data_IF_045991094153
#
_entry.id   IF_045991094153
#
_cell.length_a   1.000
_cell.length_b   1.000
_cell.length_c   1.000
_cell.angle_alpha   90.00
_cell.angle_beta   90.00
_cell.angle_gamma   90.00
#
_symmetry.space_group_name_H-M   'P 1'
#
loop_
_entity.id
_entity.type
_entity.pdbx_description
1 polymer ?
#
# COMPACT_ATOMS: atom_id res chain seq x y z
N UNK A 1 -7.31 13.73 -2.98
CA UNK A 1 -8.80 13.16 -3.87
C UNK A 1 -9.68 13.23 -3.27
N UNK A 2 -10.89 13.41 -4.20
CA UNK A 2 -12.23 13.77 -3.39
C UNK A 2 -13.23 11.94 -3.45
N UNK A 3 -13.84 11.89 -2.54
CA UNK A 3 -14.73 10.54 -2.62
C UNK A 3 -15.69 10.62 -4.03
N UNK A 4 -15.67 9.55 -4.77
CA UNK A 4 -16.66 9.98 -5.95
C UNK A 4 -17.94 8.14 -5.98
N UNK A 5 -19.09 8.83 -6.58
CA UNK A 5 -20.12 7.73 -6.76
C UNK A 5 -19.82 6.28 -6.72
N UNK A 6 -18.51 6.13 -7.74
CA UNK A 6 -18.31 4.98 -8.28
C UNK A 6 -17.30 4.29 -6.87
N UNK A 7 -16.47 4.98 -6.09
CA UNK A 7 -16.34 4.63 -4.91
C UNK A 7 -17.00 3.50 -4.06
N UNK A 8 -18.03 3.87 -4.04
CA UNK A 8 -19.56 3.50 -3.31
C UNK A 8 -19.17 1.95 -2.96
N UNK A 9 -19.49 1.08 -4.38
CA UNK A 9 -19.68 -0.01 -4.62
C UNK A 9 -18.43 -0.71 -4.61
N UNK A 10 -17.29 -0.36 -4.94
CA UNK A 10 -15.93 -0.74 -4.47
C UNK A 10 -15.51 -0.91 -2.88
N UNK A 11 -15.99 -0.46 -2.16
CA UNK A 11 -15.82 0.10 -0.31
C UNK A 11 -16.75 -0.37 0.16
N UNK A 12 -18.10 -0.92 -0.14
CA UNK A 12 -18.34 -1.79 0.65
C UNK A 12 -18.83 -3.39 0.12
N UNK A 13 -18.18 -3.75 -1.14
CA UNK A 13 -17.91 -4.98 -1.72
C UNK A 13 -16.41 -5.12 -0.67
N UNK A 14 -15.41 -5.09 -0.03
CA UNK A 14 -14.67 -4.74 0.64
C UNK A 14 -14.90 -4.89 1.88
N UNK A 15 -16.19 -4.45 2.53
CA UNK A 15 -16.60 -4.72 3.77
C UNK A 15 -17.22 -6.25 3.71
N UNK A 16 -18.44 -6.22 2.78
CA UNK A 16 -18.76 -7.80 3.09
C UNK A 16 -17.67 -9.00 2.38
N UNK A 17 -16.33 -8.83 1.57
CA UNK A 17 -15.10 -9.64 1.71
C UNK A 17 -14.76 -9.62 3.14
N UNK A 18 -14.17 -8.59 4.05
CA UNK A 18 -13.91 -8.76 5.15
C UNK A 18 -14.74 -9.16 6.02
N UNK A 19 -16.42 -9.18 6.00
CA UNK A 19 -16.93 -9.78 7.14
C UNK A 19 -16.64 -11.19 6.64
N UNK A 20 -16.89 -11.37 5.18
CA UNK A 20 -17.04 -13.08 5.55
C UNK A 20 -15.67 -13.85 5.32
N UNK A 21 -14.20 -13.25 5.48
CA UNK A 21 -13.38 -13.66 5.92
C UNK A 21 -13.43 -14.42 7.28
N UNK A 22 -14.44 -13.77 8.64
CA UNK A 22 -14.49 -14.34 9.96
C UNK A 22 -15.85 -14.87 10.00
N UNK A 23 -16.95 -14.40 9.23
CA UNK A 23 -18.45 -14.65 9.30
C UNK A 23 -18.96 -15.48 8.16
N UNK A 24 -19.12 -16.48 9.08
CA UNK A 24 -20.02 -17.69 7.96
C UNK A 24 -21.48 -17.13 7.78
N UNK A 25 -21.91 -16.75 8.98
CA UNK A 25 -23.87 -16.16 8.66
C UNK A 25 -23.93 -14.97 8.03
N UNK A 26 -24.46 -15.31 7.07
CA UNK A 26 -25.08 -14.53 5.79
C UNK A 26 -25.69 -12.77 6.43
N UNK A 27 -26.55 -13.47 7.12
CA UNK A 27 -27.53 -12.36 7.89
C UNK A 27 -27.25 -11.46 9.23
N UNK A 28 -25.68 -11.93 9.54
CA UNK A 28 -24.76 -10.92 10.17
C UNK A 28 -24.02 -10.15 9.05
N UNK A 29 -23.68 -10.74 8.43
CA UNK A 29 -22.55 -10.07 7.27
C UNK A 29 -23.49 -8.92 6.60
N UNK A 30 -24.78 -9.64 5.95
CA UNK A 30 -25.25 -8.47 5.64
C UNK A 30 -25.83 -6.53 6.36
N UNK A 31 -25.44 -7.47 7.65
CA UNK A 31 -26.00 -6.20 9.30
C UNK A 31 -25.11 -5.53 8.53
N UNK A 32 -23.81 -5.80 8.77
CA UNK A 32 -22.74 -5.15 8.78
C UNK A 32 -22.38 -4.23 7.62
N UNK A 33 -22.78 -4.77 6.31
CA UNK A 33 -22.64 -4.53 5.27
C UNK A 33 -23.54 -3.19 5.25
N UNK A 34 -24.36 -3.11 5.43
CA UNK A 34 -25.80 -2.05 5.79
C UNK A 34 -25.50 -1.11 6.83
N UNK A 35 -24.81 -1.49 7.68
CA UNK A 35 -24.50 -0.56 8.81
C UNK A 35 -23.37 0.14 7.83
N UNK A 36 -22.29 -0.19 7.64
CA UNK A 36 -21.46 0.93 6.64
C UNK A 36 -21.67 1.69 5.36
N UNK A 37 -22.97 0.81 5.10
CA UNK A 37 -23.61 1.70 3.80
C UNK A 37 -24.32 2.47 4.34
N UNK A 38 -24.66 2.58 5.25
CA UNK A 38 -25.64 3.82 6.11
C UNK A 38 -24.70 4.45 6.47
N UNK A 39 -23.55 4.20 7.05
CA UNK A 39 -22.46 5.23 7.89
C UNK A 39 -21.94 6.25 6.30
N UNK A 40 -21.24 5.33 5.14
CA UNK A 40 -20.89 5.85 3.88
C UNK A 40 -21.71 7.17 3.25
N UNK A 41 -23.19 7.18 3.46
CA UNK A 41 -24.20 7.69 3.32
C UNK A 41 -24.36 9.09 3.43
N UNK A 42 -23.70 9.04 4.87
CA UNK A 42 -23.67 10.45 5.42
C UNK A 42 -22.33 10.95 5.87
N UNK A 43 -20.46 10.41 5.55
CA UNK A 43 -19.51 10.79 5.52
C UNK A 43 -18.88 11.23 4.33
N UNK A 44 -19.47 10.27 2.97
CA UNK A 44 -18.89 10.58 1.89
C UNK A 44 -18.83 12.24 1.40
N UNK A 45 -19.70 12.79 1.91
CA UNK A 45 -19.17 14.35 1.10
C UNK A 45 -18.45 15.40 2.17
N UNK A 46 -17.67 14.72 3.28
CA UNK A 46 -16.83 15.37 3.73
C UNK A 46 -16.00 15.74 3.24
N UNK A 47 -15.32 17.07 3.45
CA UNK A 47 -14.13 17.30 3.11
C UNK A 47 -13.04 16.72 3.34
N UNK A 48 -12.88 15.49 3.32
CA UNK A 48 -11.28 15.01 3.42
C UNK A 48 -11.03 14.17 2.41
N UNK A 49 -9.78 13.40 2.22
CA UNK A 49 -9.13 12.68 0.99
C UNK A 49 -10.37 11.09 1.12
N UNK A 50 -10.48 10.93 0.61
CA UNK A 50 -11.39 9.21 0.06
C UNK A 50 -11.13 8.11 1.27
N UNK A 51 -9.25 7.97 1.36
CA UNK A 51 -8.68 7.23 2.39
C UNK A 51 -9.06 6.99 3.46
N UNK A 52 -9.51 8.48 3.92
CA UNK A 52 -9.79 8.43 5.25
C UNK A 52 -11.73 8.51 5.49
N UNK A 53 -12.68 8.48 4.36
CA UNK A 53 -13.95 8.12 4.78
C UNK A 53 -13.76 6.55 4.73
N UNK A 54 -13.08 5.75 3.61
CA UNK A 54 -12.68 4.50 3.66
C UNK A 54 -12.58 3.76 5.00
N UNK A 55 -11.35 4.47 5.41
CA UNK A 55 -11.06 3.81 6.43
C UNK A 55 -12.07 4.16 8.14
N UNK A 56 -12.73 5.20 8.15
CA UNK A 56 -13.68 5.62 9.09
C UNK A 56 -15.03 4.24 8.75
N UNK A 57 -15.27 3.37 7.35
CA UNK A 57 -16.21 2.35 6.94
C UNK A 57 -15.38 1.16 7.77
N UNK A 58 -14.51 1.07 7.33
CA UNK A 58 -13.21 0.03 7.79
C UNK A 58 -13.38 -0.66 9.22
N UNK A 59 -13.01 0.44 10.12
CA UNK A 59 -13.07 0.25 11.55
C UNK A 59 -14.07 0.59 12.03
N UNK A 60 -15.62 0.53 11.16
CA UNK A 60 -16.77 -0.26 11.34
C UNK A 60 -17.41 -1.24 11.58
N UNK A 61 -16.86 -1.81 10.59
CA UNK A 61 -16.52 -3.50 9.88
C UNK A 61 -16.28 -3.92 10.96
N UNK A 62 -14.92 -3.36 11.47
CA UNK A 62 -13.55 -4.35 12.37
C UNK A 62 -14.76 -4.76 13.94
N UNK A 63 -15.04 -3.25 14.24
CA UNK A 63 -15.66 -3.25 15.55
C UNK A 63 -17.08 -4.26 15.65
N UNK A 64 -17.87 -4.54 14.47
CA UNK A 64 -18.84 -4.70 14.15
C UNK A 64 -18.72 -6.46 14.03
N UNK A 65 -17.63 -6.86 13.70
CA UNK A 65 -16.97 -7.93 13.25
C UNK A 65 -16.71 -8.48 14.60
N UNK A 66 -15.93 -7.75 15.63
CA UNK A 66 -15.10 -8.40 16.91
C UNK A 66 -13.56 -8.96 16.31
N UNK A 67 -13.14 -8.82 15.58
CA UNK A 67 -11.71 -8.67 15.03
C UNK A 67 -11.15 -7.57 14.56
N UNK A 68 -10.16 -7.29 15.27
CA UNK A 68 -9.02 -6.07 14.98
C UNK A 68 -8.28 -6.71 13.58
N UNK A 69 -8.44 -7.68 12.85
CA UNK A 69 -7.73 -7.86 11.80
C UNK A 69 -7.89 -9.22 11.00
N UNK A 70 -9.08 -8.75 10.90
CA UNK A 70 -9.79 -9.97 9.58
C UNK A 70 -8.76 -10.58 8.70
N UNK A 71 -7.89 -10.01 8.03
CA UNK A 71 -6.78 -10.03 6.97
C UNK A 71 -5.26 -10.71 7.26
N UNK A 72 -5.59 -10.85 8.77
CA UNK A 72 -4.39 -11.50 9.52
C UNK A 72 -3.77 -13.13 8.80
N UNK A 73 -4.50 -13.85 8.22
CA UNK A 73 -4.07 -15.08 7.58
C UNK A 73 -3.67 -14.40 6.34
N UNK A 74 -4.57 -13.85 5.65
CA UNK A 74 -4.52 -13.34 4.22
C UNK A 74 -2.97 -12.88 3.75
N UNK A 75 -2.61 -11.90 4.98
CA UNK A 75 -1.00 -11.09 4.85
C UNK A 75 -0.36 -12.38 5.24
N UNK A 76 -0.57 -13.02 6.22
CA UNK A 76 0.77 -13.50 5.64
C UNK A 76 1.04 -14.96 4.87
N UNK A 77 -0.41 -15.40 4.41
CA UNK A 77 -0.06 -16.36 3.07
C UNK A 77 0.56 -15.58 1.85
N UNK A 78 0.14 -13.77 1.81
CA UNK A 78 0.84 -13.56 1.02
C UNK A 78 2.44 -13.11 0.78
N UNK A 79 2.80 -12.88 2.18
CA UNK A 79 4.26 -12.78 2.52
C UNK A 79 5.02 -13.49 1.96
N UNK A 80 3.91 -15.26 2.08
CA UNK A 80 4.78 -16.41 1.81
C UNK A 80 5.52 -16.67 1.07
N UNK A 81 4.07 -16.36 0.29
CA UNK A 81 4.16 -16.39 -1.76
C UNK A 81 5.06 -15.47 -2.42
N UNK A 82 4.60 -14.00 -1.40
CA UNK A 82 6.30 -13.16 -2.43
C UNK A 82 7.56 -13.26 -1.74
N UNK A 83 7.74 -14.31 -0.63
CA UNK A 83 8.80 -14.26 -0.17
C UNK A 83 9.56 -15.72 -1.31
N UNK A 84 8.39 -16.49 -1.38
CA UNK A 84 8.94 -17.91 -2.36
C UNK A 84 9.74 -17.33 -4.15
N UNK A 85 8.36 -15.97 -4.60
CA UNK A 85 8.52 -15.68 -5.51
C UNK A 85 10.02 -15.01 -5.84
N UNK A 86 9.95 -14.34 -4.97
CA UNK A 86 11.45 -13.06 -4.30
C UNK A 86 12.66 -14.15 -4.57
N UNK A 87 12.71 -15.03 -3.68
CA UNK A 87 13.94 -16.06 -3.84
C UNK A 87 14.52 -16.33 -5.30
N UNK A 88 13.62 -16.55 -6.45
CA UNK A 88 13.63 -17.01 -7.59
C UNK A 88 14.08 -15.46 -8.36
N UNK A 89 13.53 -14.83 -7.77
CA UNK A 89 13.68 -13.65 -9.06
C UNK A 89 14.77 -12.38 -8.79
N UNK A 90 15.05 -12.41 -7.17
CA UNK A 90 15.95 -11.27 -6.45
C UNK A 90 17.37 -11.24 -7.48
N UNK A 91 17.72 -11.99 -7.61
CA UNK A 91 19.12 -12.87 -8.99
C UNK A 91 19.40 -11.55 -9.36
N UNK A 92 18.14 -11.33 -10.33
CA UNK A 92 17.87 -10.59 -11.62
C UNK A 92 17.77 -9.21 -11.39
N UNK A 93 17.42 -8.64 -9.74
CA UNK A 93 17.59 -7.24 -9.96
C UNK A 93 18.51 -6.53 -9.04
N UNK A 94 19.59 -5.79 -9.60
CA UNK A 94 20.54 -4.97 -9.62
C UNK A 94 20.63 -4.06 -9.22
N UNK A 95 19.31 -3.13 -10.27
CA UNK A 95 19.81 -1.62 -10.26
C UNK A 95 18.61 -0.46 -9.36
N UNK A 96 18.80 0.27 -9.36
CA UNK A 96 17.53 0.58 -8.77
C UNK A 96 16.32 0.70 -9.27
N UNK A 97 16.52 1.09 -11.02
CA UNK A 97 15.03 0.90 -11.70
C UNK A 97 14.42 -0.57 -10.92
N UNK A 98 15.13 -1.59 -11.48
CA UNK A 98 14.82 -2.70 -11.27
C UNK A 98 14.17 -3.28 -10.04
N UNK A 99 14.96 -2.90 -8.85
CA UNK A 99 13.74 -2.57 -7.82
C UNK A 99 12.65 -1.69 -7.86
N UNK A 100 12.54 -0.56 -8.04
CA UNK A 100 11.24 -0.01 -7.98
C UNK A 100 10.27 -0.62 -9.35
N UNK A 101 10.77 -1.32 -10.24
CA UNK A 101 9.59 -1.94 -11.16
C UNK A 101 9.29 -2.93 -9.82
N UNK A 102 10.53 -4.29 -9.44
CA UNK A 102 9.86 -5.52 -8.63
C UNK A 102 8.86 -5.03 -7.54
N UNK A 103 9.11 -4.05 -6.73
CA UNK A 103 8.03 -2.99 -5.80
C UNK A 103 6.93 -2.78 -6.44
N UNK A 104 6.25 -2.43 -7.61
CA UNK A 104 5.36 -2.12 -7.97
C UNK A 104 4.90 -2.81 -8.66
N UNK A 105 5.39 -4.33 -9.68
CA UNK A 105 4.78 -5.31 -9.79
C UNK A 105 4.30 -6.83 -8.11
N UNK A 106 4.64 -6.31 -7.29
CA UNK A 106 4.18 -6.81 -5.93
C UNK A 106 3.17 -6.25 -5.60
N UNK A 107 2.68 -5.15 -5.72
CA UNK A 107 1.50 -4.33 -6.17
C UNK A 107 0.13 -5.26 -6.73
N UNK A 108 0.93 -6.21 -7.54
CA UNK A 108 -0.60 -6.41 -8.91
C UNK A 108 -0.83 -7.88 -8.38
N UNK A 109 -0.23 -8.45 -7.42
CA UNK A 109 0.05 -9.89 -7.52
C UNK A 109 -0.93 -10.43 -6.28
N UNK A 110 -2.31 -11.26 -6.93
CA UNK A 110 -3.12 -11.47 -5.52
C UNK A 110 -2.59 -12.79 -5.03
N UNK A 111 -1.48 -12.85 -3.81
CA UNK A 111 -1.20 -14.01 -3.22
C UNK A 111 -1.98 -15.02 -2.49
N UNK A 112 -3.32 -14.45 -2.35
CA UNK A 112 -4.57 -15.20 -1.57
C UNK A 112 -5.71 -15.64 -1.96
N UNK A 113 -5.46 -15.49 -3.47
CA UNK A 113 -6.88 -16.60 -3.65
C UNK A 113 -6.97 -18.22 -4.21
N UNK A 114 -7.36 -19.11 -3.52
CA UNK A 114 -7.34 -20.42 -2.74
C UNK A 114 -7.30 -21.30 -3.79
N UNK A 115 -6.43 -20.96 -4.85
CA UNK A 115 -5.75 -22.44 -5.65
C UNK A 115 -4.42 -22.40 -5.27
N UNK A 116 -4.19 -23.39 -4.10
CA UNK A 116 -2.79 -24.04 -4.27
C UNK A 116 -2.33 -24.75 -5.08
N UNK A 117 -1.22 -24.25 -6.01
CA UNK A 117 -0.16 -24.99 -6.96
C UNK A 117 0.60 -23.75 -7.37
N UNK A 118 0.47 -22.78 -7.63
CA UNK A 118 0.59 -21.68 -8.46
C UNK A 118 2.08 -20.90 -8.12
N UNK A 119 3.15 -20.87 -7.06
CA UNK A 119 4.22 -20.27 -7.33
C UNK A 119 4.43 -20.15 -8.48
N UNK A 120 5.07 -21.39 -9.81
CA UNK A 120 5.46 -21.49 -10.79
C UNK A 120 4.96 -20.11 -11.79
N UNK A 121 3.77 -20.01 -11.76
CA UNK A 121 2.60 -19.15 -12.32
C UNK A 121 3.07 -17.45 -12.23
N UNK A 122 3.14 -17.46 -10.41
CA UNK A 122 3.64 -16.15 -9.49
C UNK A 122 4.95 -15.64 -10.34
N UNK A 123 6.14 -16.60 -10.85
CA UNK A 123 7.13 -16.46 -10.81
C UNK A 123 7.47 -15.99 -12.52
N UNK A 124 6.50 -16.89 -13.24
CA UNK A 124 6.83 -16.30 -14.41
C UNK A 124 5.30 -14.83 -15.30
N UNK A 125 4.47 -14.63 -14.12
CA UNK A 125 3.66 -13.89 -13.94
C UNK A 125 5.07 -12.81 -13.69
N UNK A 126 5.60 -12.78 -12.87
CA UNK A 126 6.56 -11.84 -12.05
C UNK A 126 7.50 -11.50 -13.62
N UNK A 127 8.30 -12.49 -13.94
CA UNK A 127 9.18 -12.09 -15.12
C UNK A 127 8.51 -11.50 -16.26
N UNK A 128 7.41 -12.18 -17.07
CA UNK A 128 6.55 -11.41 -18.33
C UNK A 128 6.23 -10.13 -17.73
N UNK A 129 5.40 -9.09 -16.59
CA UNK A 129 5.07 -8.23 -15.88
C UNK A 129 7.30 -7.25 -15.94
N UNK A 130 7.77 -8.00 -15.67
CA UNK A 130 9.85 -7.46 -15.22
C UNK A 130 9.92 -6.76 -16.49
N UNK A 131 9.91 -8.05 -17.82
CA UNK A 131 10.07 -8.15 -19.20
C UNK A 131 9.25 -6.22 -19.77
N UNK A 132 7.73 -6.50 -19.37
CA UNK A 132 7.33 -5.44 -20.13
C UNK A 132 7.09 -4.31 -19.56
N UNK A 133 7.93 -3.37 -17.81
CA UNK A 133 8.33 -2.50 -17.60
C UNK A 133 7.09 -1.94 -16.87
N UNK A 134 7.75 -0.24 -16.70
CA UNK A 134 7.36 0.38 -16.55
C UNK A 134 6.06 1.38 -17.43
N UNK A 135 5.41 1.75 -17.06
CA UNK A 135 4.19 2.65 -18.37
C UNK A 135 4.32 4.05 -18.36
N UNK A 136 5.00 4.54 -17.08
CA UNK A 136 5.22 5.67 -16.49
C UNK A 136 6.97 5.42 -15.74
N UNK A 137 7.92 6.07 -15.99
CA UNK A 137 9.01 5.42 -15.72
C UNK A 137 10.00 6.70 -15.19
N UNK A 138 9.73 7.49 -14.15
CA UNK A 138 11.12 8.67 -13.79
C UNK A 138 11.72 8.15 -12.83
N UNK A 139 12.26 7.08 -12.70
CA UNK A 139 13.05 6.25 -11.73
C UNK A 139 14.70 6.96 -11.87
N UNK A 140 15.21 7.23 -12.85
CA UNK A 140 16.16 8.03 -13.06
C UNK A 140 16.20 9.69 -12.68
N UNK A 141 15.02 10.61 -12.65
CA UNK A 141 15.12 11.53 -11.67
C UNK A 141 14.66 11.37 -10.04
N UNK A 142 13.71 10.23 -10.29
CA UNK A 142 13.67 9.94 -8.49
C UNK A 142 15.13 9.55 -7.53
N UNK A 143 16.11 8.67 -8.51
CA UNK A 143 17.23 8.31 -8.23
C UNK A 143 18.45 9.19 -7.48
N UNK A 144 18.28 10.62 -8.06
CA UNK A 144 19.18 11.50 -7.65
C UNK A 144 18.71 12.61 -6.14
N UNK A 145 17.62 12.01 -5.93
CA UNK A 145 16.68 12.52 -4.63
C UNK A 145 16.82 11.57 -3.50
N UNK A 146 17.49 10.68 -3.52
CA UNK A 146 17.19 9.48 -2.77
C UNK A 146 18.31 9.62 -1.28
N UNK A 147 18.64 10.76 -1.49
CA UNK A 147 19.73 11.05 -0.44
C UNK A 147 19.30 10.63 1.30
N UNK A 148 17.67 11.08 1.28
CA UNK A 148 16.80 11.07 2.93
C UNK A 148 15.39 10.56 2.22
N UNK A 149 15.11 9.48 2.47
CA UNK A 149 14.18 9.08 2.06
C UNK A 149 12.51 8.32 2.84
N UNK A 150 11.76 8.55 2.86
CA UNK A 150 10.16 8.66 3.44
C UNK A 150 9.61 7.83 2.70
N UNK A 151 9.49 6.18 3.04
CA UNK A 151 9.22 5.23 2.22
C UNK A 151 8.19 4.67 3.23
N UNK A 152 6.47 5.06 2.37
CA UNK A 152 5.49 5.10 2.71
C UNK A 152 4.78 3.55 2.01
N UNK A 153 4.79 2.19 2.99
CA UNK A 153 4.47 1.11 2.59
C UNK A 153 2.79 1.26 2.11
N UNK A 154 2.68 0.13 1.61
CA UNK A 154 1.09 -0.16 1.10
C UNK A 154 0.87 -2.05 1.69
N UNK A 155 0.91 -2.70 0.73
CA UNK A 155 0.14 -3.69 1.40
C UNK A 155 1.33 -4.79 1.46
N UNK A 156 0.53 -6.29 2.68
CA UNK A 156 1.29 -7.64 2.94
C UNK A 156 1.67 -7.73 1.24
N UNK A 157 2.54 -8.56 1.17
CA UNK A 157 3.24 -9.62 -0.10
C UNK A 157 4.12 -8.51 -0.94
N UNK A 158 3.71 -7.20 -1.17
CA UNK A 158 4.14 -6.09 -1.77
C UNK A 158 5.56 -5.72 -1.08
N UNK A 159 5.37 -5.68 0.22
CA UNK A 159 6.52 -5.31 1.30
C UNK A 159 8.05 -5.97 1.25
N UNK A 160 7.39 -7.35 0.83
CA UNK A 160 9.00 -8.37 0.13
C UNK A 160 9.70 -7.52 -0.30
N UNK A 161 9.49 -7.33 -1.58
CA UNK A 161 9.92 -6.43 -2.27
C UNK A 161 10.51 -4.74 -1.92
N UNK A 162 9.58 -4.26 -1.46
CA UNK A 162 10.17 -2.98 -0.86
C UNK A 162 11.39 -3.41 0.13
N UNK A 163 11.24 -4.58 0.49
CA UNK A 163 12.76 -4.68 1.79
C UNK A 163 13.33 -4.58 0.81
N UNK A 164 13.86 -5.33 -0.48
CA UNK A 164 15.01 -4.72 -1.31
C UNK A 164 15.23 -3.64 -2.00
N UNK A 165 14.64 -2.90 -2.66
CA UNK A 165 14.94 -1.31 -2.49
C UNK A 165 14.91 -0.53 -1.03
N UNK A 166 14.34 -0.58 0.10
CA UNK A 166 14.70 -0.12 0.88
C UNK A 166 16.27 -0.39 1.59
N UNK A 167 16.58 -1.45 1.42
CA UNK A 167 17.86 -2.30 1.71
C UNK A 167 19.01 -1.80 0.65
N UNK A 168 18.46 -1.26 -0.52
CA UNK A 168 19.58 -1.28 -1.58
C UNK A 168 19.68 0.24 -1.24
N UNK A 169 18.77 1.68 -1.30
CA UNK A 169 18.74 2.47 -0.96
C UNK A 169 19.68 3.16 0.46
N UNK A 170 19.94 1.79 1.32
CA UNK A 170 20.46 2.38 2.91
C UNK A 170 21.70 1.76 2.11
N UNK A 171 21.93 0.80 1.32
CA UNK A 171 23.17 0.10 1.08
C UNK A 171 24.13 1.17 0.11
N UNK A 172 23.32 2.17 -0.44
CA UNK A 172 23.88 3.38 -1.44
C UNK A 172 23.95 5.06 -0.50
N UNK A 173 23.89 4.27 0.69
CA UNK A 173 23.85 5.98 1.69
C UNK A 173 22.89 6.57 2.06
N UNK A 174 21.32 6.46 1.25
CA UNK A 174 20.55 7.16 1.80
C UNK A 174 20.19 7.32 3.45
N UNK A 175 19.88 7.48 3.73
CA UNK A 175 18.99 7.88 5.19
C UNK A 175 17.12 7.40 4.81
N UNK A 176 17.52 5.44 5.24
CA UNK A 176 15.90 5.16 5.25
C UNK A 176 15.08 5.19 6.40
N UNK A 177 13.96 5.97 6.35
CA UNK A 177 12.97 6.31 7.21
C UNK A 177 11.39 5.28 6.59
N UNK A 178 11.42 4.40 7.29
CA UNK A 178 10.43 3.54 6.53
C UNK A 178 9.20 2.89 7.12
N UNK A 179 8.15 3.54 6.78
CA UNK A 179 6.33 3.67 7.74
C UNK A 179 5.42 3.12 7.12
N UNK A 180 4.85 1.83 8.18
CA UNK A 180 3.70 0.69 7.75
C UNK A 180 2.73 1.15 8.58
N UNK A 181 1.49 0.55 8.54
CA UNK A 181 0.37 0.64 9.04
C UNK A 181 0.46 0.92 10.47
N UNK A 182 0.11 1.70 11.33
CA UNK A 182 -0.40 1.89 13.09
C UNK A 182 -1.09 1.03 13.52
N UNK A 183 -2.37 0.18 12.73
CA UNK A 183 -2.80 -0.74 13.22
C UNK A 183 -3.37 -1.37 11.82
N UNK A 184 -3.77 -2.83 11.86
CA UNK A 184 -4.30 -3.39 10.54
C UNK A 184 -5.57 -3.05 10.11
N UNK A 185 -5.65 -2.49 8.93
CA UNK A 185 -6.81 -2.44 8.05
C UNK A 185 -6.34 -2.65 6.34
N UNK A 186 -7.48 -3.35 5.72
CA UNK A 186 -7.24 -4.60 4.92
C UNK A 186 -6.13 -5.78 5.15
N UNK A 187 -5.22 -5.44 4.04
CA UNK A 187 -4.04 -6.33 3.73
C UNK A 187 -3.05 -5.78 3.63
N UNK A 188 -2.83 -4.17 4.40
CA UNK A 188 -1.51 -3.60 4.46
C UNK A 188 -0.57 -3.80 5.53
N UNK A 189 0.49 -3.44 4.90
CA UNK A 189 1.61 -3.97 6.09
C UNK A 189 1.46 -2.71 7.46
N UNK A 190 1.82 -3.83 8.57
CA UNK A 190 2.15 -3.28 9.85
C UNK A 190 3.28 -3.44 10.43
N UNK A 191 3.53 -2.85 11.52
CA UNK A 191 4.88 -3.17 12.17
C UNK A 191 5.38 -4.39 12.58
N UNK A 192 4.19 -5.30 12.91
CA UNK A 192 4.62 -6.85 12.82
C UNK A 192 5.15 -7.66 11.65
N UNK A 193 4.69 -7.41 10.68
CA UNK A 193 5.22 -7.84 8.89
C UNK A 193 6.23 -7.31 9.30
N UNK A 194 6.73 -5.86 9.03
CA UNK A 194 8.53 -5.31 9.07
C UNK A 194 9.01 -5.93 9.63
N UNK A 195 8.83 -6.14 10.92
CA UNK A 195 9.75 -6.58 11.89
C UNK A 195 9.90 -7.96 11.36
N UNK A 196 9.10 -9.08 11.14
CA UNK A 196 9.26 -10.64 10.72
C UNK A 196 10.12 -10.85 9.04
N UNK A 197 10.17 -9.45 8.11
CA UNK A 197 10.80 -9.65 7.43
C UNK A 197 12.34 -8.22 7.04
N UNK A 198 12.33 -8.42 8.50
CA UNK A 198 14.00 -7.96 8.93
C UNK A 198 13.85 -6.21 8.78
N UNK A 199 12.91 -5.42 8.41
CA UNK A 199 12.98 -4.39 7.76
C UNK A 199 13.91 -3.47 9.00
N UNK A 200 13.66 -3.51 10.42
CA UNK A 200 14.51 -2.92 11.45
C UNK A 200 15.75 -3.02 11.67
N UNK A 201 16.32 -3.84 10.91
CA UNK A 201 17.62 -3.85 10.78
C UNK A 201 18.29 -3.72 9.47
N UNK A 202 17.56 -2.82 8.39
CA UNK A 202 17.76 -2.64 6.84
C UNK A 202 17.07 -0.89 6.92
N UNK A 203 16.54 -0.58 7.50
CA UNK A 203 16.89 1.06 7.54
C UNK A 203 16.69 2.09 8.81
N UNK A 204 17.29 3.13 8.69
CA UNK A 204 17.65 4.14 9.67
C UNK A 204 16.02 3.91 11.11
N UNK A 205 15.46 4.32 10.36
CA UNK A 205 13.98 4.34 11.47
C UNK A 205 12.60 3.49 10.81
N UNK A 206 12.25 2.56 11.27
CA UNK A 206 11.26 2.09 11.46
C UNK A 206 9.89 2.56 12.65
N UNK A 207 8.63 2.97 11.55
CA UNK A 207 7.74 3.44 12.19
C UNK A 207 6.26 3.12 11.72
N UNK A 208 5.44 3.20 12.74
CA UNK A 208 4.08 3.47 12.41
C UNK A 208 3.92 4.79 11.28
N UNK A 209 2.48 4.38 10.37
CA UNK A 209 1.96 6.02 10.36
C UNK A 209 0.75 6.63 11.02
N UNK A 210 0.40 5.61 11.90
CA UNK A 210 -0.16 6.20 13.06
C UNK A 210 -0.08 5.69 14.23
N UNK A 211 -0.39 6.13 15.82
CA UNK A 211 -0.62 5.79 16.92
C UNK A 211 -1.62 4.50 17.03
N UNK A 212 -1.59 3.75 16.91
CA UNK A 212 -2.39 2.66 17.04
C UNK A 212 -3.57 2.54 16.23
N UNK A 213 -3.82 3.50 15.15
CA UNK A 213 -5.12 3.92 14.59
C UNK A 213 -5.45 3.55 13.01
N UNK A 214 -6.32 2.39 13.23
CA UNK A 214 -6.27 1.37 11.47
C UNK A 214 -6.81 2.66 10.36
N UNK A 215 -5.59 2.98 9.68
CA UNK A 215 -5.89 4.24 8.63
C UNK A 215 -5.64 4.00 7.23
N UNK A 216 -5.91 4.42 6.07
CA UNK A 216 -5.77 3.51 4.61
C UNK A 216 -4.81 5.13 4.36
N UNK A 217 -3.63 4.85 3.76
CA UNK A 217 -2.98 5.92 3.47
C UNK A 217 -2.21 7.18 4.29
N UNK A 218 -2.19 7.88 4.01
CA UNK A 218 -1.95 8.91 5.15
C UNK A 218 -2.62 9.93 5.92
N UNK A 219 -2.97 10.03 7.05
CA UNK A 219 -3.80 11.05 7.50
C UNK A 219 -2.59 12.16 8.52
N UNK A 220 -1.75 13.17 7.86
CA UNK A 220 -1.42 13.97 8.26
C UNK A 220 -1.51 14.56 9.62
N UNK A 221 -2.69 14.68 10.14
CA UNK A 221 -2.87 14.82 11.36
C UNK A 221 -2.90 13.35 12.69
N UNK A 222 -2.88 12.44 11.89
CA UNK A 222 -2.57 11.34 12.88
C UNK A 222 -0.95 10.96 13.24
N UNK A 223 -0.06 11.21 12.34
CA UNK A 223 1.24 11.01 12.04
C UNK A 223 1.92 10.67 13.10
N UNK A 224 2.70 10.39 13.44
CA UNK A 224 3.55 10.50 14.98
C UNK A 224 4.60 11.60 14.40
N UNK A 225 4.93 12.18 15.57
CA UNK A 225 6.25 12.97 15.63
C UNK A 225 7.33 12.87 15.42
N UNK A 226 7.87 11.37 14.79
CA UNK A 226 9.27 10.55 14.45
C UNK A 226 8.74 10.58 12.68
N UNK A 227 7.44 10.18 12.38
CA UNK A 227 6.72 10.33 11.04
C UNK A 227 7.09 11.74 10.25
N UNK A 228 6.45 13.09 10.98
CA UNK A 228 6.18 14.14 10.92
C UNK A 228 8.31 14.59 10.54
N UNK A 229 8.58 14.75 11.78
CA UNK A 229 9.94 15.04 11.24
C UNK A 229 10.94 14.35 10.47
N UNK A 230 10.50 13.27 10.03
CA UNK A 230 11.35 12.73 8.85
C UNK A 230 10.93 13.15 7.83
N UNK A 231 9.20 13.58 7.50
CA UNK A 231 8.84 14.06 6.00
C UNK A 231 9.07 15.29 5.98
N UNK A 232 9.19 16.10 6.96
CA UNK A 232 9.86 17.75 6.95
C UNK A 232 11.33 17.77 6.49
N UNK A 233 12.13 16.64 6.85
CA UNK A 233 13.49 16.49 6.26
C UNK A 233 13.95 15.82 4.89
N UNK A 234 12.88 15.16 4.26
CA UNK A 234 12.98 13.87 3.27
C UNK A 234 13.85 14.82 2.06
N UNK A 235 14.05 14.20 1.54
CA UNK A 235 14.54 14.55 0.07
C UNK A 235 13.49 14.19 -1.08
N UNK A 236 13.17 12.72 -0.72
CA UNK A 236 12.19 11.99 -1.54
C UNK A 236 11.12 11.47 -0.43
N UNK A 237 9.96 11.82 -0.54
CA UNK A 237 9.02 10.51 0.06
C UNK A 237 8.30 9.43 -1.21
N UNK A 238 8.73 7.82 -0.74
CA UNK A 238 8.07 6.87 -2.19
C UNK A 238 6.95 6.77 -1.41
N UNK A 239 5.39 6.74 -2.12
CA UNK A 239 4.34 6.69 -1.54
C UNK A 239 4.23 5.73 -2.42
N UNK A 240 3.69 3.78 -1.81
CA UNK A 240 3.28 2.77 -2.51
C UNK A 240 1.87 2.75 -2.18
N UNK A 241 0.94 2.61 -4.06
CA UNK A 241 -0.36 2.01 -3.65
C UNK A 241 -1.32 3.77 -3.85
N UNK A 242 -2.10 3.12 -4.13
CA UNK A 242 -3.53 4.33 -4.58
C UNK A 242 -3.79 4.80 -3.44
N UNK A 243 -3.91 4.46 -2.07
CA UNK A 243 -4.14 5.27 -0.68
C UNK A 243 -3.34 6.24 -0.29
N UNK A 244 -2.22 6.04 -0.82
CA UNK A 244 -1.42 7.06 -0.17
C UNK A 244 -0.99 7.42 -1.80
N UNK A 245 -1.69 7.31 -2.62
CA UNK A 245 -1.48 8.43 -4.10
C UNK A 245 -2.96 9.26 -3.38
N UNK A 246 -4.06 8.84 -3.49
CA UNK A 246 -5.22 9.81 -3.20
C UNK A 246 -5.16 10.61 -1.90
N UNK A 247 -4.27 10.19 -0.38
CA UNK A 247 -4.15 11.12 0.62
C UNK A 247 -2.56 12.25 0.08
N UNK A 248 -1.99 12.10 -0.50
CA UNK A 248 -0.80 13.06 -1.03
C UNK A 248 -1.08 13.75 -2.56
N UNK A 249 -1.78 13.13 -3.14
CA UNK A 249 -1.89 13.97 -4.47
C UNK A 249 -2.23 15.34 -4.30
N UNK A 250 -3.13 16.31 -3.64
CA UNK A 250 -3.70 17.36 -3.11
C UNK A 250 -2.64 17.92 -2.63
N UNK A 251 -2.25 16.99 -1.80
CA UNK A 251 -0.92 17.88 -0.60
C UNK A 251 -0.05 18.64 -1.05
N UNK A 252 0.12 20.32 -1.17
CA UNK A 252 0.90 20.87 -1.75
C UNK A 252 2.58 21.14 -0.94
N UNK A 253 2.42 21.45 0.15
CA UNK A 253 3.72 21.14 1.01
C UNK A 253 4.22 20.03 1.45
N UNK A 254 4.83 19.59 0.71
CA UNK A 254 5.36 18.05 0.67
C UNK A 254 6.60 18.36 -0.41
N UNK A 255 7.66 17.65 0.46
CA UNK A 255 9.13 16.81 -0.55
C UNK A 255 8.76 16.48 -1.98
N UNK A 256 9.78 16.19 -2.64
CA UNK A 256 9.50 15.63 -3.87
C UNK A 256 8.62 14.03 -3.83
N UNK A 257 7.76 13.63 -4.35
CA UNK A 257 6.89 12.53 -4.11
C UNK A 257 6.95 11.84 -5.41
N UNK A 258 7.68 10.48 -4.99
CA UNK A 258 7.18 9.35 -5.91
C UNK A 258 6.17 7.97 -5.60
N UNK A 259 5.31 8.47 -6.39
CA UNK A 259 4.44 7.51 -6.66
C UNK A 259 4.63 6.28 -7.21
N UNK A 260 4.84 5.07 -6.85
CA UNK A 260 5.08 3.32 -7.32
C UNK A 260 3.83 2.82 -6.72
N UNK A 261 3.10 2.99 -8.23
CA UNK A 261 1.62 1.61 -8.07
C UNK A 261 1.00 1.67 -8.94
N UNK A 262 0.13 0.25 -9.25
CA UNK A 262 -0.63 0.25 -10.66
C UNK A 262 -1.84 1.13 -10.35
N UNK A 263 -1.92 1.57 -11.49
CA UNK A 263 -3.76 2.38 -11.48
C UNK A 263 -4.89 1.07 -11.80
N UNK A 264 -5.31 0.95 -10.62
CA UNK A 264 -6.60 0.32 -10.31
C UNK A 264 -7.79 0.43 -10.57
N UNK A 265 -8.27 1.73 -10.86
CA UNK A 265 -9.74 2.27 -11.27
C UNK A 265 -9.79 3.79 -12.20
N UNK A 266 -10.62 4.14 -12.45
CA UNK A 266 -10.91 4.82 -13.46
C UNK A 266 -11.13 6.67 -12.68
N UNK A 267 -11.83 6.41 -11.42
CA UNK A 267 -11.11 7.77 -11.33
C UNK A 267 -10.08 8.09 -10.66
N UNK A 268 -8.61 7.07 -10.65
CA UNK A 268 -7.35 7.39 -10.19
C UNK A 268 -6.84 7.98 -11.68
N UNK A 269 -7.43 6.87 -12.75
CA UNK A 269 -6.87 7.02 -13.97
C UNK A 269 -7.11 8.20 -15.00
N UNK A 270 -8.57 8.32 -14.00
CA UNK A 270 -8.64 10.36 -14.99
C UNK A 270 -7.97 11.02 -14.11
N UNK A 271 -7.81 11.11 -13.03
CA UNK A 271 -7.01 12.33 -12.06
C UNK A 271 -5.68 12.43 -12.61
N UNK A 272 -4.99 11.28 -12.66
CA UNK A 272 -3.75 11.51 -13.02
C UNK A 272 -3.14 11.55 -14.62
N UNK A 273 -4.12 11.32 -15.09
CA UNK A 273 -4.65 11.44 -16.88
C UNK A 273 -3.48 9.86 -17.15
N UNK A 274 -3.22 8.78 -16.92
CA UNK A 274 -2.83 7.32 -16.81
C UNK A 274 -3.90 6.49 -17.28
N UNK A 275 -3.82 5.26 -17.85
CA UNK A 275 -4.62 4.31 -18.11
C UNK A 275 -4.84 3.57 -17.38
N UNK A 276 -5.99 3.19 -16.86
CA UNK A 276 -5.79 1.67 -16.25
C UNK A 276 -5.27 0.65 -16.31
N UNK A 277 -4.40 0.13 -15.54
CA UNK A 277 -4.02 -1.48 -15.42
C UNK A 277 -2.29 -0.62 -15.82
N UNK A 278 -2.29 0.53 -16.05
CA UNK A 278 -0.55 1.01 -16.20
C UNK A 278 0.21 0.96 -14.76
N UNK A 279 1.47 0.53 -15.12
CA UNK A 279 2.39 0.57 -14.16
C UNK A 279 3.28 1.77 -14.06
N UNK A 280 3.29 2.72 -12.62
CA UNK A 280 3.79 3.88 -12.93
C UNK A 280 5.22 4.09 -11.74
N UNK A 281 6.29 4.64 -11.82
CA UNK A 281 6.63 5.29 -11.07
C UNK A 281 6.78 6.89 -11.12
N UNK A 282 5.80 7.25 -11.02
CA UNK A 282 5.77 9.22 -11.16
C UNK A 282 6.83 9.67 -10.13
N UNK A 283 7.31 10.74 -10.34
CA UNK A 283 7.62 11.81 -9.49
C UNK A 283 6.88 12.84 -9.62
N UNK A 284 6.47 13.36 -8.58
CA UNK A 284 6.35 14.66 -8.12
C UNK A 284 6.62 15.52 -7.50
N UNK A 285 7.65 16.72 -8.51
CA UNK A 285 8.08 18.11 -7.38
C UNK A 285 7.21 19.10 -6.95
#
# INVERSE_FOLDING_TARGET
>A
MRFYQGCTDCLISRVEYESRLCIDDPVRVQTIVDACRDLLRRISVDPVPAPVIASRVHRLAYRMIGDADPYRLLKRGNNEDATAVCRRVRGDLSTFHDLVLASVIGNTLDYGSKAHTVTDNFVEFFRREFAAGLTVDDTEAMESLTSRVVYLADNCGEIVFDTLLADHLRKSGSHVTFAVRGAPILNDATMEDAVVLGLDRRVDLLTPTTDGIAELGLNRELIPPLLADALDRATLVIAKGMANYESLSDERDLPPVAFLMSVKCGPIGTDIGIPVGSRVALLRE
#
